data_IF_178154219149
#
_entry.id   IF_178154219149
#
_cell.length_a   1.000
_cell.length_b   1.000
_cell.length_c   1.000
_cell.angle_alpha   90.00
_cell.angle_beta   90.00
_cell.angle_gamma   90.00
#
_symmetry.space_group_name_H-M   'P 1'
#
loop_
_entity.id
_entity.type
_entity.pdbx_description
1 polymer ?
#
# COMPACT_ATOMS: atom_id res chain seq x y z
N UNK A 1 -42.74 -33.75 31.11
CA UNK A 1 -42.44 -32.74 31.60
C UNK A 1 -40.90 -33.01 32.31
N UNK A 2 -40.59 -34.17 32.21
CA UNK A 2 -38.91 -34.11 32.25
C UNK A 2 -37.96 -33.77 30.85
N UNK A 3 -38.54 -34.57 29.96
CA UNK A 3 -38.25 -34.64 28.37
C UNK A 3 -38.39 -32.93 27.96
N UNK A 4 -38.90 -32.46 28.34
CA UNK A 4 -39.19 -30.80 27.63
C UNK A 4 -38.07 -30.15 28.55
N UNK A 5 -37.91 -30.36 29.92
CA UNK A 5 -36.69 -29.62 30.52
C UNK A 5 -35.58 -30.04 29.71
N UNK A 6 -35.25 -31.27 29.77
CA UNK A 6 -33.71 -31.60 28.92
C UNK A 6 -33.69 -31.15 27.63
N UNK A 7 -34.48 -31.17 26.88
CA UNK A 7 -34.85 -30.17 25.26
C UNK A 7 -34.80 -28.56 25.35
N UNK A 8 -35.57 -28.48 26.34
CA UNK A 8 -34.86 -26.72 26.37
C UNK A 8 -33.67 -26.41 27.09
N UNK A 9 -32.96 -27.39 27.95
CA UNK A 9 -31.43 -27.39 28.34
C UNK A 9 -30.58 -26.94 27.20
N UNK A 10 -31.11 -27.87 26.24
CA UNK A 10 -29.70 -28.43 24.83
C UNK A 10 -30.24 -27.53 24.08
N UNK A 11 -31.59 -26.70 23.85
CA UNK A 11 -31.86 -25.42 23.06
C UNK A 11 -30.61 -24.07 23.39
N UNK A 12 -30.99 -24.30 24.84
CA UNK A 12 -30.51 -23.05 25.84
C UNK A 12 -28.91 -23.02 25.44
N UNK A 13 -28.25 -24.45 25.85
CA UNK A 13 -26.91 -24.61 25.32
C UNK A 13 -25.94 -24.42 24.11
N UNK A 14 -27.30 -24.81 22.76
CA UNK A 14 -26.90 -24.95 21.74
C UNK A 14 -26.95 -22.73 21.26
N UNK A 15 -28.10 -22.50 21.79
CA UNK A 15 -28.11 -21.22 21.58
C UNK A 15 -26.89 -20.13 22.25
N UNK A 16 -26.26 -20.30 23.46
CA UNK A 16 -25.31 -20.04 24.45
C UNK A 16 -23.77 -19.86 23.37
N UNK A 17 -23.89 -21.24 22.66
CA UNK A 17 -22.86 -21.51 21.93
C UNK A 17 -22.68 -20.70 20.75
N UNK A 18 -23.97 -20.18 20.18
CA UNK A 18 -24.15 -19.42 18.79
C UNK A 18 -23.84 -17.86 19.29
N UNK A 19 -24.35 -17.82 20.02
CA UNK A 19 -23.96 -15.89 20.46
C UNK A 19 -22.97 -15.93 21.22
N UNK A 20 -21.63 -16.92 21.72
CA UNK A 20 -20.40 -16.93 21.81
C UNK A 20 -19.76 -16.34 20.35
N UNK A 21 -20.25 -17.53 19.50
CA UNK A 21 -19.29 -17.46 18.00
C UNK A 21 -19.29 -15.89 17.38
N UNK A 22 -21.14 -15.44 17.09
CA UNK A 22 -21.51 -14.52 17.01
C UNK A 22 -20.63 -13.41 17.50
N UNK A 23 -20.30 -13.04 18.87
CA UNK A 23 -19.86 -12.36 19.35
C UNK A 23 -18.27 -12.34 19.12
N UNK A 24 -17.58 -13.22 18.88
CA UNK A 24 -16.20 -13.49 18.49
C UNK A 24 -15.76 -12.47 17.08
N UNK A 25 -17.24 -13.26 15.79
CA UNK A 25 -16.82 -12.59 14.62
C UNK A 25 -17.69 -10.91 14.69
N UNK A 26 -18.14 -10.73 15.65
CA UNK A 26 -18.29 -9.00 15.62
C UNK A 26 -17.05 -8.61 15.88
N UNK A 27 -16.34 -8.93 17.27
CA UNK A 27 -14.87 -8.55 17.34
C UNK A 27 -14.08 -8.69 16.02
N UNK A 28 -14.08 -9.58 15.71
CA UNK A 28 -12.92 -9.75 14.41
C UNK A 28 -13.43 -9.04 13.30
N UNK A 29 -14.60 -8.42 12.99
CA UNK A 29 -15.13 -7.34 12.11
C UNK A 29 -14.81 -6.14 12.79
N UNK A 30 -15.00 -5.87 13.67
CA UNK A 30 -14.52 -4.84 14.64
C UNK A 30 -13.23 -4.04 14.04
N UNK A 31 -11.92 -5.54 14.42
CA UNK A 31 -11.12 -5.30 14.48
C UNK A 31 -10.16 -5.20 13.09
N UNK A 32 -10.98 -6.20 11.91
CA UNK A 32 -11.05 -5.17 10.70
C UNK A 32 -11.25 -3.97 10.06
N UNK A 33 -12.25 -3.59 10.48
CA UNK A 33 -13.04 -2.50 10.15
C UNK A 33 -11.62 -0.87 10.98
N UNK A 34 -11.32 -1.09 12.08
CA UNK A 34 -10.36 -0.50 12.77
C UNK A 34 -9.51 -0.04 12.05
N UNK A 35 -8.94 -1.09 11.17
CA UNK A 35 -7.46 -1.70 10.40
C UNK A 35 -7.72 -1.27 9.15
N UNK A 36 -8.79 -0.44 8.86
CA UNK A 36 -9.34 -0.09 7.30
C UNK A 36 -8.45 1.17 6.94
N UNK A 37 -7.76 2.38 8.36
CA UNK A 37 -6.90 2.92 7.93
C UNK A 37 -5.48 3.04 7.89
N UNK A 38 -4.93 1.43 8.36
CA UNK A 38 -3.99 1.27 8.71
C UNK A 38 -3.15 0.37 7.21
N UNK A 39 -2.43 1.19 6.81
CA UNK A 39 -1.46 0.84 5.35
C UNK A 39 -0.36 0.08 6.05
N UNK A 40 0.21 -0.86 5.83
CA UNK A 40 1.64 -1.61 5.41
C UNK A 40 1.78 -1.37 4.11
N UNK A 41 3.40 -1.41 4.08
CA UNK A 41 4.42 -1.08 3.00
C UNK A 41 4.74 -2.65 2.57
N UNK A 42 4.48 -2.97 1.63
CA UNK A 42 4.13 -4.52 1.35
C UNK A 42 5.51 -4.43 0.15
N UNK A 43 6.08 -3.53 -0.77
CA UNK A 43 6.85 -3.61 -1.54
C UNK A 43 7.46 -2.13 -1.75
N UNK A 44 8.99 -2.22 -1.74
CA UNK A 44 9.60 -0.50 -2.46
C UNK A 44 10.28 -1.09 -3.54
N UNK A 45 10.34 0.34 -4.23
CA UNK A 45 11.56 0.85 -5.58
C UNK A 45 11.56 1.88 -5.90
N UNK A 46 12.94 2.18 -5.66
CA UNK A 46 13.56 3.28 -5.47
C UNK A 46 14.25 3.24 -7.28
N UNK A 47 14.22 4.77 -7.98
CA UNK A 47 14.09 4.89 -9.30
C UNK A 47 15.07 6.00 -9.00
N UNK A 48 16.51 5.93 -9.77
CA UNK A 48 17.27 7.13 -10.00
C UNK A 48 17.24 7.82 -10.86
N UNK A 49 17.86 9.60 -10.72
CA UNK A 49 17.88 10.02 -12.14
C UNK A 49 18.72 10.90 -12.31
N UNK A 50 18.78 11.14 -13.40
CA UNK A 50 20.20 12.09 -13.84
C UNK A 50 19.92 13.31 -13.61
N UNK A 51 20.78 14.44 -13.20
CA UNK A 51 21.10 15.38 -13.17
C UNK A 51 20.31 16.12 -14.05
N UNK A 52 19.56 17.12 -12.92
CA UNK A 52 18.58 18.02 -14.41
C UNK A 52 17.45 17.46 -15.12
N UNK A 53 17.46 15.80 -14.75
CA UNK A 53 16.62 14.84 -15.42
C UNK A 53 15.26 14.38 -14.58
N UNK A 54 14.09 14.34 -15.45
CA UNK A 54 13.13 13.95 -14.93
C UNK A 54 12.29 12.36 -15.90
N UNK A 55 13.73 12.25 -16.59
CA UNK A 55 13.37 11.01 -17.74
C UNK A 55 14.12 9.63 -17.23
N UNK A 56 13.00 8.67 -17.37
CA UNK A 56 12.96 6.94 -17.23
C UNK A 56 14.02 6.44 -17.33
N UNK A 57 15.01 6.01 -16.75
CA UNK A 57 16.27 5.47 -17.38
C UNK A 57 15.33 3.95 -17.43
N UNK A 58 16.41 3.16 -18.39
CA UNK A 58 15.71 2.07 -18.91
C UNK A 58 15.80 0.62 -17.74
N UNK A 59 16.83 0.71 -16.59
CA UNK A 59 16.94 0.59 -15.32
C UNK A 59 15.67 0.69 -14.34
N UNK A 60 15.25 2.11 -14.39
CA UNK A 60 14.18 2.11 -14.22
C UNK A 60 12.66 1.93 -14.28
N UNK A 61 12.80 1.75 -15.16
CA UNK A 61 11.67 1.01 -16.00
C UNK A 61 12.00 -0.43 -15.51
N UNK A 62 12.77 -1.31 -15.59
CA UNK A 62 12.71 -2.76 -15.31
C UNK A 62 12.43 -2.63 -13.56
N UNK A 63 12.70 -1.99 -12.44
CA UNK A 63 12.36 -2.21 -11.60
C UNK A 63 11.17 -1.60 -11.70
N UNK A 64 10.73 -0.39 -11.77
CA UNK A 64 9.08 -0.18 -11.97
C UNK A 64 8.12 -1.73 -12.51
N UNK A 65 8.69 -2.10 -13.73
CA UNK A 65 8.01 -3.57 -14.28
C UNK A 65 7.90 -4.09 -13.13
N UNK A 66 8.91 -4.88 -12.36
CA UNK A 66 8.80 -5.73 -11.28
C UNK A 66 7.93 -5.22 -10.24
N UNK A 67 7.95 -3.93 -9.90
CA UNK A 67 6.88 -3.45 -8.85
C UNK A 67 5.54 -3.50 -9.46
N UNK A 68 5.56 -3.10 -10.78
CA UNK A 68 3.73 -3.35 -11.25
C UNK A 68 3.00 -4.11 -11.26
N UNK A 69 3.52 -5.52 -11.78
CA UNK A 69 3.68 -7.19 -11.30
C UNK A 69 3.36 -7.47 -10.06
N UNK A 70 3.80 -7.23 -8.70
CA UNK A 70 3.67 -7.22 -7.67
C UNK A 70 2.22 -6.68 -7.71
N UNK A 71 2.53 -5.39 -7.57
CA UNK A 71 0.65 -4.05 -7.05
C UNK A 71 0.20 -4.82 -7.63
N UNK A 72 0.23 -5.52 -8.97
CA UNK A 72 -1.58 -6.06 -9.97
C UNK A 72 -1.48 -7.53 -9.39
N UNK A 73 -0.64 -7.98 -8.72
CA UNK A 73 -1.04 -9.80 -8.07
C UNK A 73 -1.66 -9.49 -6.61
N UNK A 74 -1.41 -8.18 -6.11
CA UNK A 74 -1.92 -8.11 -4.66
C UNK A 74 -3.15 -7.21 -4.55
N UNK A 75 -4.34 -7.76 -3.70
CA UNK A 75 -5.59 -7.45 -3.50
C UNK A 75 -5.21 -5.89 -2.92
N UNK A 76 -6.54 -4.93 -3.46
CA UNK A 76 -6.04 -3.48 -2.52
C UNK A 76 -5.31 -2.85 -2.11
N UNK A 77 -4.36 -2.75 -3.38
CA UNK A 77 -3.17 -2.16 -3.23
C UNK A 77 -3.22 -0.63 -3.34
N UNK A 78 -2.76 -0.26 -3.06
CA UNK A 78 -2.15 1.47 -2.52
C UNK A 78 -0.82 1.57 -3.49
N UNK A 79 0.21 2.52 -4.43
CA UNK A 79 1.15 3.26 -5.17
C UNK A 79 1.15 4.24 -4.39
N UNK A 80 1.94 5.12 -3.51
CA UNK A 80 2.41 5.94 -2.69
C UNK A 80 4.22 6.39 -3.64
N UNK A 81 3.93 7.12 -4.77
CA UNK A 81 4.84 7.50 -5.05
C UNK A 81 5.70 9.12 -4.55
N UNK A 82 6.98 9.43 -4.28
CA UNK A 82 7.49 10.12 -3.55
C UNK A 82 8.85 10.97 -4.26
N UNK A 83 8.83 11.51 -4.93
CA UNK A 83 10.36 12.43 -5.80
C UNK A 83 10.93 13.23 -4.69
N UNK A 84 12.18 12.80 -4.84
CA UNK A 84 13.29 13.31 -4.56
C UNK A 84 14.01 14.27 -5.49
N UNK A 85 15.24 15.34 -5.01
CA UNK A 85 16.39 15.91 -5.79
C UNK A 85 17.96 16.31 -4.77
N UNK A 86 18.86 16.11 -5.22
CA UNK A 86 19.63 16.45 -4.81
C UNK A 86 20.20 18.29 -4.07
N UNK A 87 20.91 18.70 -3.66
CA UNK A 87 20.74 19.75 -2.84
C UNK A 87 21.51 20.82 -3.90
N UNK A 88 21.72 20.51 -5.02
CA UNK A 88 22.45 21.27 -6.41
C UNK A 88 21.24 22.36 -6.93
N UNK A 89 21.23 23.65 -6.89
CA UNK A 89 20.73 24.42 -7.34
C UNK A 89 19.83 25.15 -5.99
N UNK A 90 18.47 26.13 -7.08
CA UNK A 90 17.22 26.89 -6.51
C UNK A 90 16.16 25.45 -5.87
N UNK A 91 16.23 25.60 -4.39
CA UNK A 91 15.13 25.07 -3.82
C UNK A 91 14.03 24.85 -4.18
N UNK A 92 13.52 26.07 -5.22
CA UNK A 92 11.98 25.69 -5.71
C UNK A 92 11.98 24.76 -7.05
N UNK A 93 13.31 25.06 -7.92
CA UNK A 93 13.20 24.37 -9.03
C UNK A 93 13.93 23.36 -8.46
N UNK A 94 14.42 22.87 -7.73
CA UNK A 94 14.30 20.95 -7.27
C UNK A 94 12.83 20.66 -6.73
N UNK A 95 12.18 21.44 -6.03
CA UNK A 95 10.83 21.24 -6.06
C UNK A 95 10.21 20.93 -6.93
N UNK A 96 10.41 21.68 -7.85
CA UNK A 96 9.73 21.48 -9.52
C UNK A 96 10.22 20.09 -10.06
N UNK A 97 11.25 20.26 -10.00
CA UNK A 97 12.35 18.83 -10.40
C UNK A 97 11.61 17.19 -10.06
N UNK A 98 11.76 17.44 -8.40
CA UNK A 98 11.12 16.05 -7.58
C UNK A 98 9.66 15.77 -8.14
N UNK A 99 9.26 16.97 -8.19
CA UNK A 99 7.04 16.58 -9.04
C UNK A 99 7.56 16.16 -9.64
N UNK A 100 8.15 16.53 -11.20
CA UNK A 100 8.35 15.71 -12.80
C UNK A 100 8.69 14.47 -12.77
N UNK A 101 9.67 14.06 -11.51
CA UNK A 101 10.45 12.78 -11.35
C UNK A 101 9.20 11.90 -10.86
N UNK A 102 8.53 12.03 -9.91
CA UNK A 102 6.85 10.98 -9.14
C UNK A 102 6.04 11.09 -10.60
N UNK A 103 5.74 12.65 -11.18
CA UNK A 103 5.16 12.97 -12.38
C UNK A 103 5.41 11.35 -13.33
N UNK A 104 6.92 11.49 -13.49
CA UNK A 104 7.10 10.71 -14.86
C UNK A 104 6.68 9.04 -14.25
N UNK A 105 7.12 8.78 -13.40
CA UNK A 105 6.87 7.51 -12.30
C UNK A 105 5.02 7.07 -12.79
N UNK A 106 4.38 7.85 -12.34
CA UNK A 106 3.01 7.86 -12.23
C UNK A 106 2.26 7.80 -13.47
N UNK A 107 3.29 8.36 -14.48
CA UNK A 107 2.16 8.20 -15.94
C UNK A 107 3.19 6.58 -16.89
N UNK A 108 4.24 6.76 -16.18
CA UNK A 108 4.58 5.26 -16.69
C UNK A 108 3.63 3.78 -16.28
N UNK A 109 3.41 4.03 -14.85
CA UNK A 109 2.54 3.15 -14.51
C UNK A 109 1.33 2.96 -15.39
N UNK A 110 0.43 4.24 -15.01
CA UNK A 110 -0.65 4.38 -15.53
C UNK A 110 -0.65 3.99 -17.37
N UNK A 111 -0.09 4.53 -17.82
CA UNK A 111 -0.04 4.04 -19.21
C UNK A 111 1.01 2.61 -19.84
N UNK A 112 1.42 2.24 -18.95
CA UNK A 112 2.25 0.76 -19.38
C UNK A 112 1.59 -0.49 -18.75
N UNK A 113 0.59 0.06 -18.11
CA UNK A 113 0.45 -0.97 -16.68
C UNK A 113 -1.09 -0.88 -16.60
N UNK A 114 -1.58 -0.23 -17.12
CA UNK A 114 -3.40 0.67 -16.82
C UNK A 114 -3.59 0.77 -15.30
N UNK A 115 -2.57 0.96 -14.71
CA UNK A 115 -2.57 1.36 -13.44
C UNK A 115 -3.14 2.35 -13.32
N UNK A 116 -4.92 2.10 -12.26
CA UNK A 116 -5.68 3.52 -12.30
C UNK A 116 -5.17 4.69 -11.33
N UNK A 117 -5.66 5.69 -11.91
CA UNK A 117 -5.40 6.97 -11.07
C UNK A 117 -5.60 6.89 -9.55
N UNK A 118 -7.04 6.13 -9.45
CA UNK A 118 -7.12 6.52 -7.43
C UNK A 118 -6.56 5.40 -7.00
N UNK A 119 -5.99 4.06 -7.51
CA UNK A 119 -4.83 3.54 -6.93
C UNK A 119 -3.66 4.17 -6.37
N UNK A 120 -3.06 5.36 -6.95
CA UNK A 120 -1.88 5.72 -6.97
C UNK A 120 -2.38 7.09 -6.11
N UNK A 121 -1.54 7.19 -4.32
CA UNK A 121 -1.90 8.08 -3.59
C UNK A 121 -0.84 9.61 -4.39
N UNK A 122 -1.58 10.64 -4.29
CA UNK A 122 -1.46 11.95 -4.76
C UNK A 122 0.63 11.97 -4.73
N UNK A 123 1.05 12.18 -6.06
CA UNK A 123 2.01 12.07 -6.03
C UNK A 123 2.90 13.45 -5.80
N UNK A 124 4.03 13.36 -4.52
CA UNK A 124 4.84 14.35 -3.64
C UNK A 124 6.08 14.74 -4.08
N UNK A 125 6.82 16.11 -4.41
CA UNK A 125 8.02 16.23 -4.89
C UNK A 125 8.37 17.24 -3.42
N UNK A 126 9.44 16.53 -3.02
CA UNK A 126 9.99 17.49 -1.64
C UNK A 126 10.99 18.09 -1.92
N UNK A 127 11.69 18.01 -3.25
CA UNK A 127 13.22 18.63 -3.36
C UNK A 127 14.10 18.29 -2.76
N UNK A 128 14.79 19.13 -2.11
CA UNK A 128 16.29 19.03 -1.43
C UNK A 128 15.56 18.50 0.13
N UNK A 129 14.63 18.68 0.74
CA UNK A 129 14.29 18.27 2.17
C UNK A 129 14.47 17.06 2.47
N UNK A 130 14.41 16.21 1.91
CA UNK A 130 14.55 14.79 2.78
C UNK A 130 15.82 14.23 2.00
N UNK A 131 17.19 14.46 2.39
CA UNK A 131 18.20 13.25 1.35
C UNK A 131 18.33 12.32 2.28
N UNK A 132 18.92 11.67 1.82
CA UNK A 132 19.15 9.97 2.46
C UNK A 132 20.60 9.70 2.24
N UNK A 133 21.48 10.69 2.08
CA UNK A 133 23.05 10.67 1.14
C UNK A 133 23.19 12.25 1.90
N UNK A 134 24.99 12.34 1.48
CA UNK A 134 25.61 13.22 1.62
C UNK A 134 25.17 14.41 0.34
N UNK A 135 25.17 15.69 0.62
CA UNK A 135 24.96 16.08 -0.83
C UNK A 135 26.56 16.23 -1.16
N UNK A 136 27.50 16.74 -0.54
CA UNK A 136 28.42 16.63 -0.79
C UNK A 136 29.57 15.98 -1.27
N UNK A 137 29.11 15.29 -1.41
CA UNK A 137 29.53 13.86 -2.71
C UNK A 137 28.62 14.02 -3.84
N UNK A 138 29.83 13.09 -4.87
CA UNK A 138 28.91 12.78 -6.08
C UNK A 138 28.34 11.46 -5.97
N UNK A 139 28.27 11.03 -5.03
CA UNK A 139 27.78 9.31 -4.79
C UNK A 139 26.09 9.59 -4.29
N UNK A 140 26.91 10.54 -3.16
CA UNK A 140 25.63 11.01 -1.81
C UNK A 140 24.75 11.82 -3.00
N UNK A 141 24.92 12.86 -3.57
CA UNK A 141 24.07 13.66 -4.58
C UNK A 141 23.05 12.54 -5.51
N UNK A 142 23.64 11.51 -6.10
CA UNK A 142 23.26 10.74 -7.30
C UNK A 142 22.24 9.50 -6.34
N UNK A 143 22.13 9.53 -4.85
CA UNK A 143 21.34 8.46 -4.11
C UNK A 143 20.20 9.36 -3.84
N UNK A 144 20.50 10.94 -3.57
CA UNK A 144 19.46 11.95 -3.15
C UNK A 144 18.16 11.93 -5.03
N UNK A 145 18.70 12.21 -5.91
CA UNK A 145 18.02 12.15 -6.88
C UNK A 145 17.13 11.14 -7.40
N UNK A 146 16.30 10.35 -6.55
CA UNK A 146 15.24 9.27 -6.87
C UNK A 146 13.85 9.70 -6.69
N UNK A 147 13.03 8.39 -7.16
CA UNK A 147 11.79 8.51 -6.65
C UNK A 147 11.63 7.07 -5.74
N UNK A 148 10.96 7.40 -4.90
CA UNK A 148 10.51 6.58 -4.41
C UNK A 148 9.41 5.76 -4.39
N UNK A 149 8.97 4.59 -4.75
CA UNK A 149 7.55 3.98 -5.21
C UNK A 149 7.32 2.88 -4.21
N UNK A 150 6.28 2.96 -3.49
CA UNK A 150 5.36 2.08 -2.63
C UNK A 150 4.52 1.38 -2.86
N UNK A 151 4.23 -0.30 -2.78
CA UNK A 151 3.25 -1.03 -2.49
C UNK A 151 2.46 -0.79 -1.48
N UNK A 152 1.22 -0.16 -1.16
CA UNK A 152 0.78 -0.03 0.08
C UNK A 152 -0.49 -1.24 0.57
N UNK A 153 -0.71 -1.69 1.67
CA UNK A 153 -2.16 -3.04 1.42
C UNK A 153 -2.63 -2.07 2.78
N UNK A 154 -4.08 -1.93 2.63
CA UNK A 154 -4.68 -2.09 4.03
C UNK A 154 -4.56 -3.34 4.64
N UNK A 155 -4.01 -3.00 5.91
CA UNK A 155 -4.11 -4.10 7.01
C UNK A 155 -5.70 -5.24 6.97
N UNK A 156 -6.91 -4.38 7.57
CA UNK A 156 -7.87 -4.51 7.26
C UNK A 156 -8.56 -5.66 6.50
N UNK A 157 -7.60 -5.19 4.69
CA UNK A 157 -8.05 -6.01 3.55
C UNK A 157 -7.25 -7.03 3.67
N UNK A 158 -5.97 -7.47 4.28
CA UNK A 158 -5.18 -8.45 4.25
C UNK A 158 -5.36 -9.71 5.02
N UNK A 159 -6.08 -9.32 6.01
CA UNK A 159 -6.68 -10.66 7.28
C UNK A 159 -7.51 -11.47 6.35
N UNK A 160 -7.42 -12.55 6.63
CA UNK A 160 -8.18 -13.63 6.46
C UNK A 160 -9.60 -13.45 6.76
N UNK A 161 -10.47 -13.70 5.84
CA UNK A 161 -11.89 -13.52 5.94
C UNK A 161 -11.95 -15.15 7.06
N UNK A 162 -12.82 -15.12 7.98
CA UNK A 162 -13.55 -15.97 8.77
C UNK A 162 -14.21 -17.11 7.90
N UNK A 163 -14.08 -18.52 7.77
CA UNK A 163 -14.67 -19.61 7.10
C UNK A 163 -16.28 -19.28 7.34
N UNK A 164 -16.94 -18.70 6.29
CA UNK A 164 -18.27 -18.51 6.55
C UNK A 164 -18.85 -19.67 6.80
N UNK A 165 -19.46 -20.74 8.01
CA UNK A 165 -19.56 -21.73 7.91
C UNK A 165 -21.15 -21.20 7.09
N UNK A 166 -20.97 -22.25 6.09
CA UNK A 166 -22.33 -22.33 5.47
C UNK A 166 -23.19 -23.62 6.41
N UNK A 167 -24.04 -22.94 6.32
CA UNK A 167 -25.74 -23.61 7.01
C UNK A 167 -26.03 -24.27 5.62
N UNK A 168 -25.33 -25.46 5.61
CA UNK A 168 -26.15 -26.67 5.00
C UNK A 168 -27.42 -26.48 5.66
N UNK A 169 -28.08 -25.82 5.12
CA UNK A 169 -29.73 -26.21 6.21
C UNK A 169 -30.34 -27.08 5.03
N UNK A 170 -30.53 -28.88 5.32
CA UNK A 170 -31.61 -30.09 5.06
C UNK A 170 -32.61 -29.57 3.99
#
# INVERSE_FOLDING_TARGET
LAGQVDELNEVSKAMKSDIDVNKAEIARTNERISSLDDYLVQDLATVYFKVNSSVLSPEGKADLDVLAQKALGTRGYMIEVTGFADSTGNTQKNRVLSQNRADAVVRYLAETYDIPLRRMITPFGYGDLKPVADNDSVEGRSQNRRVEVKILVNRGLTQAMPASSASTNP
#
